data_IF_701606285221
#
_entry.id   IF_701606285221
#
_cell.length_a   1.000
_cell.length_b   1.000
_cell.length_c   1.000
_cell.angle_alpha   90.00
_cell.angle_beta   90.00
_cell.angle_gamma   90.00
#
_symmetry.space_group_name_H-M   'P 1'
#
loop_
_entity.id
_entity.type
_entity.pdbx_description
1 polymer ?
#
# COMPACT_ATOMS: atom_id res chain seq x y z
N UNK A 1 -6.53 30.08 6.46
CA UNK A 1 -7.15 30.61 5.17
C UNK A 1 -7.70 29.27 4.62
N UNK A 2 -8.72 29.41 4.32
CA UNK A 2 -9.35 27.97 3.47
C UNK A 2 -8.88 27.78 2.03
N UNK A 3 -8.91 29.54 1.61
CA UNK A 3 -8.53 29.72 0.25
C UNK A 3 -7.52 28.99 -0.29
N UNK A 4 -6.45 29.44 0.53
CA UNK A 4 -4.88 28.85 0.11
C UNK A 4 -4.57 27.92 0.78
N UNK A 5 -5.25 26.98 1.83
CA UNK A 5 -6.02 25.55 1.60
C UNK A 5 -5.89 24.49 0.12
N UNK A 6 -7.05 25.35 -0.30
CA UNK A 6 -7.63 24.85 -1.31
C UNK A 6 -6.22 24.51 -2.34
N UNK A 7 -5.37 25.73 -2.54
CA UNK A 7 -4.26 25.63 -3.87
C UNK A 7 -4.88 25.42 -5.22
N UNK A 8 -4.33 24.25 -5.72
CA UNK A 8 -4.95 24.92 -7.19
C UNK A 8 -5.83 23.97 -7.66
N UNK A 9 -6.83 23.31 -6.30
CA UNK A 9 -8.18 22.35 -6.58
C UNK A 9 -9.33 23.68 -6.53
N UNK A 10 -9.81 23.05 -7.45
CA UNK A 10 -11.47 23.91 -7.63
C UNK A 10 -12.24 24.25 -6.29
N UNK A 11 -12.63 25.50 -6.31
CA UNK A 11 -13.30 26.04 -4.80
C UNK A 11 -14.38 25.84 -5.01
N UNK A 12 -14.16 24.86 -3.73
CA UNK A 12 -15.55 24.40 -2.60
C UNK A 12 -15.78 25.06 -1.42
N UNK A 13 -17.30 25.27 -0.77
CA UNK A 13 -17.41 25.81 0.33
C UNK A 13 -16.78 25.46 1.48
N UNK A 14 -16.82 26.03 2.36
CA UNK A 14 -15.60 24.93 3.61
C UNK A 14 -16.82 23.68 3.76
N UNK A 15 -15.82 22.73 4.53
CA UNK A 15 -16.34 21.50 4.55
C UNK A 15 -14.85 20.63 6.10
N UNK A 16 -15.59 20.55 7.25
CA UNK A 16 -14.48 19.97 8.01
C UNK A 16 -13.89 18.46 7.85
N UNK A 17 -14.93 18.12 7.18
CA UNK A 17 -14.43 16.31 6.63
C UNK A 17 -13.34 16.07 5.91
N UNK A 18 -13.11 17.09 5.24
CA UNK A 18 -11.95 17.49 3.82
C UNK A 18 -11.07 18.19 4.31
N UNK A 19 -10.87 18.92 5.35
CA UNK A 19 -9.54 19.46 5.92
C UNK A 19 -8.64 18.94 6.67
N UNK A 20 -7.17 19.48 7.01
CA UNK A 20 -5.92 18.87 7.50
C UNK A 20 -5.90 17.17 6.76
N UNK A 21 -5.95 16.17 7.67
CA UNK A 21 -5.69 14.83 7.83
C UNK A 21 -6.89 13.97 6.80
N UNK A 22 -8.22 14.31 6.95
CA UNK A 22 -8.73 14.01 5.97
C UNK A 22 -8.65 13.92 4.23
N UNK A 23 -8.01 14.82 3.54
CA UNK A 23 -7.84 15.25 2.23
C UNK A 23 -8.25 14.36 1.75
N UNK A 24 -7.31 12.65 2.10
CA UNK A 24 -7.07 11.99 1.02
C UNK A 24 -8.32 11.52 0.47
N UNK A 25 -9.42 11.57 1.05
CA UNK A 25 -10.76 10.91 0.99
C UNK A 25 -11.88 11.87 -0.21
N UNK A 26 -11.15 12.57 -0.80
CA UNK A 26 -11.59 13.22 -1.82
C UNK A 26 -10.54 13.62 -3.11
N UNK A 27 -10.93 13.21 -4.12
CA UNK A 27 -10.67 13.02 -5.75
C UNK A 27 -10.02 14.56 -5.91
N UNK A 28 -10.34 15.55 -5.52
CA UNK A 28 -9.26 16.66 -5.78
C UNK A 28 -7.69 16.83 -5.08
N UNK A 29 -7.10 16.20 -4.46
CA UNK A 29 -6.64 15.60 -3.63
C UNK A 29 -6.22 14.44 -3.40
N UNK A 30 -6.42 13.54 -3.62
CA UNK A 30 -5.60 11.90 -3.36
C UNK A 30 -7.53 10.90 -3.64
N UNK A 31 -6.57 9.72 -3.66
CA UNK A 31 -7.51 8.84 -4.48
C UNK A 31 -8.00 8.01 -3.35
N UNK A 32 -8.07 8.07 -1.94
CA UNK A 32 -8.44 7.28 -0.93
C UNK A 32 -7.32 6.20 -0.11
N UNK A 33 -7.25 4.92 0.36
CA UNK A 33 -6.19 4.12 0.92
C UNK A 33 -5.47 3.53 -0.13
N UNK A 34 -6.35 3.59 -1.38
CA UNK A 34 -5.64 3.08 -2.76
C UNK A 34 -4.38 3.68 -3.18
N UNK A 35 -4.20 4.85 -3.10
CA UNK A 35 -3.06 5.47 -2.85
C UNK A 35 -2.34 6.16 -2.08
N UNK A 36 -3.08 6.36 -0.53
CA UNK A 36 -2.45 5.88 0.50
C UNK A 36 -1.75 5.24 1.33
N UNK A 37 -2.77 3.97 1.51
CA UNK A 37 -1.84 2.69 1.93
C UNK A 37 -1.41 1.92 1.09
N UNK A 38 -1.85 1.92 -0.03
CA UNK A 38 -1.93 1.11 -1.70
C UNK A 38 -0.55 1.42 -2.22
N UNK A 39 -0.04 2.62 -2.30
CA UNK A 39 1.06 2.91 -2.37
C UNK A 39 2.42 2.10 -1.76
N UNK A 40 2.08 2.09 -0.41
CA UNK A 40 3.10 1.65 0.12
C UNK A 40 3.22 -0.32 0.43
N UNK A 41 2.07 -1.10 0.41
CA UNK A 41 1.80 -2.58 0.35
C UNK A 41 1.98 -2.97 -0.92
N UNK A 42 1.25 -2.04 -1.57
CA UNK A 42 1.55 -2.85 -3.45
C UNK A 42 2.99 -2.88 -3.71
N UNK A 43 3.87 -1.39 -3.94
CA UNK A 43 5.33 -1.45 -4.23
C UNK A 43 5.95 -2.87 -3.40
N UNK A 44 5.73 -2.72 -1.53
CA UNK A 44 6.34 -3.95 -1.41
C UNK A 44 6.25 -5.44 -1.99
N UNK A 45 5.03 -5.48 -2.18
CA UNK A 45 4.59 -6.73 -3.06
C UNK A 45 5.19 -6.84 -4.48
N UNK A 46 5.63 -5.67 -5.14
CA UNK A 46 5.77 -5.68 -6.64
C UNK A 46 7.88 -5.97 -6.44
N UNK A 47 7.92 -5.48 -5.58
CA UNK A 47 9.21 -5.47 -5.03
C UNK A 47 9.59 -6.90 -5.36
N UNK A 48 9.00 -7.30 -4.05
CA UNK A 48 9.20 -8.73 -3.71
C UNK A 48 9.11 -9.89 -4.79
N UNK A 49 7.75 -9.63 -5.63
CA UNK A 49 7.81 -10.61 -6.73
C UNK A 49 8.92 -10.28 -8.19
N UNK A 50 9.50 -9.37 -7.82
CA UNK A 50 10.11 -8.32 -9.39
C UNK A 50 9.48 -8.01 -10.28
N UNK A 51 8.68 -7.37 -10.10
CA UNK A 51 7.65 -7.33 -10.99
C UNK A 51 7.79 -6.25 -11.68
N UNK A 52 7.24 -5.83 -13.01
CA UNK A 52 6.91 -4.37 -13.30
C UNK A 52 5.34 -3.53 -13.51
N UNK A 53 4.68 -3.74 -14.47
CA UNK A 53 3.32 -3.08 -14.64
C UNK A 53 2.57 -4.82 -14.64
N UNK A 54 1.37 -4.37 -14.17
CA UNK A 54 0.04 -5.37 -14.45
C UNK A 54 -0.09 -5.57 -16.16
N UNK A 55 -0.98 -6.73 -16.65
CA UNK A 55 -1.44 -6.32 -18.02
C UNK A 55 -3.07 -6.33 -18.30
N UNK A 56 -3.39 -6.29 -16.67
CA UNK A 56 -4.73 -6.20 -16.60
C UNK A 56 -5.41 -5.85 -14.99
N UNK A 57 -6.25 -4.96 -14.66
CA UNK A 57 -6.72 -4.72 -13.72
C UNK A 57 -8.64 -4.88 -13.72
N UNK A 58 -8.82 -5.08 -12.55
CA UNK A 58 -10.50 -5.22 -12.37
C UNK A 58 -10.74 -4.45 -10.86
N UNK A 59 -11.68 -3.76 -10.83
CA UNK A 59 -11.86 -3.23 -9.27
C UNK A 59 -13.43 -3.21 -9.71
N UNK A 60 -13.57 -3.58 -7.81
CA UNK A 60 -14.96 -2.80 -7.24
C UNK A 60 -14.81 -2.35 -5.93
N UNK A 61 -15.41 -1.04 -5.91
CA UNK A 61 -15.30 -0.33 -4.55
C UNK A 61 -16.80 0.64 -4.60
N UNK A 62 -16.72 0.48 -2.99
CA UNK A 62 -18.16 1.82 -2.84
C UNK A 62 -17.72 2.18 -1.07
N UNK A 63 -18.51 3.34 -0.55
CA UNK A 63 -18.65 3.88 0.51
C UNK A 63 -19.89 2.94 1.17
N UNK A 64 -19.71 1.57 1.98
CA UNK A 64 -20.22 0.78 2.27
C UNK A 64 -20.45 0.72 4.11
N UNK A 65 -19.08 0.94 4.47
CA UNK A 65 -18.89 1.18 5.81
C UNK A 65 -19.21 2.69 6.38
N UNK A 66 -19.11 3.52 5.75
CA UNK A 66 -19.65 5.29 6.31
C UNK A 66 -20.40 6.01 5.29
N UNK A 67 -21.70 5.17 4.89
CA UNK A 67 -22.12 5.50 3.62
C UNK A 67 -23.01 7.24 4.42
N UNK A 68 -23.01 7.71 5.30
CA UNK A 68 -23.24 8.81 5.36
C UNK A 68 -22.26 10.14 5.54
N UNK A 69 -20.83 9.45 5.27
CA UNK A 69 -19.86 10.62 5.53
C UNK A 69 -19.52 11.21 4.20
N UNK A 70 -18.92 12.83 4.14
CA UNK A 70 -18.96 13.19 3.15
C UNK A 70 -17.68 12.80 2.04
N UNK A 71 -16.83 11.74 2.48
CA UNK A 71 -15.75 10.96 1.86
C UNK A 71 -16.44 10.68 0.12
N UNK A 72 -15.42 11.17 -0.83
CA UNK A 72 -15.92 10.73 -2.30
C UNK A 72 -15.29 9.60 -2.48
N UNK A 73 -14.10 8.78 -1.86
CA UNK A 73 -13.29 7.70 -2.52
C UNK A 73 -13.61 6.31 -1.39
N UNK A 74 -13.72 5.50 -2.46
CA UNK A 74 -14.18 4.03 -1.72
C UNK A 74 -13.52 3.67 -0.44
N UNK A 75 -14.79 3.60 0.91
CA UNK A 75 -14.16 2.96 2.16
C UNK A 75 -14.25 1.82 1.64
N UNK A 76 -14.33 0.17 1.22
CA UNK A 76 -14.17 -0.40 1.10
C UNK A 76 -13.70 -0.75 -0.50
N UNK A 77 -13.26 -1.83 -0.96
CA UNK A 77 -12.95 -2.14 -2.39
C UNK A 77 -12.11 -2.87 -2.66
N UNK A 78 -12.18 -4.03 -3.75
CA UNK A 78 -10.89 -5.00 -4.08
C UNK A 78 -10.31 -4.46 -5.29
N UNK A 79 -9.42 -4.64 -5.59
CA UNK A 79 -9.11 -5.27 -6.71
C UNK A 79 -7.88 -6.30 -7.53
N UNK A 80 -8.18 -6.64 -8.48
CA UNK A 80 -7.19 -7.79 -8.87
C UNK A 80 -6.56 -7.14 -9.99
N UNK A 81 -4.90 -7.64 -9.98
CA UNK A 81 -3.81 -7.51 -10.98
C UNK A 81 -3.63 -8.37 -11.72
N UNK A 82 -3.77 -8.55 -12.65
CA UNK A 82 -2.74 -9.82 -13.77
C UNK A 82 -1.35 -9.21 -13.97
N UNK A 83 -1.09 -9.96 -13.81
CA UNK A 83 0.62 -10.86 -13.75
C UNK A 83 0.69 -11.68 -14.72
N UNK A 84 2.20 -11.74 -15.62
CA UNK A 84 2.41 -13.13 -16.07
C UNK A 84 2.53 -14.15 -15.40
N UNK A 85 2.87 -14.04 -13.99
CA UNK A 85 3.40 -15.40 -13.19
C UNK A 85 2.48 -15.15 -11.82
N UNK A 86 1.38 -14.57 -11.82
CA UNK A 86 0.52 -14.32 -10.46
C UNK A 86 -0.15 -13.27 -10.72
N UNK A 87 -1.08 -13.05 -9.36
CA UNK A 87 -1.96 -12.32 -9.58
C UNK A 87 -2.23 -11.56 -8.21
N UNK A 88 -2.12 -10.22 -7.83
CA UNK A 88 -1.96 -9.24 -7.33
C UNK A 88 -3.54 -9.17 -6.70
N UNK A 89 -3.91 -8.84 -5.73
CA UNK A 89 -5.47 -8.86 -4.75
C UNK A 89 -4.43 -7.58 -3.84
N UNK A 90 -5.35 -6.58 -4.18
CA UNK A 90 -5.45 -5.19 -3.12
C UNK A 90 -7.20 -5.33 -2.26
N UNK A 91 -6.93 -5.59 -1.34
CA UNK A 91 -8.31 -5.08 -0.56
C UNK A 91 -8.27 -4.43 0.36
N UNK A 92 -8.99 -3.65 0.40
CA UNK A 92 -9.06 -3.27 2.41
C UNK A 92 -11.07 -2.32 2.65
N UNK A 93 -11.12 -2.80 3.91
CA UNK A 93 -12.60 -2.28 4.36
C UNK A 93 -12.14 -1.27 5.80
N UNK A 94 -12.47 0.01 5.47
CA UNK A 94 -12.06 0.63 6.41
C UNK A 94 -13.38 0.27 7.76
N UNK A 95 -12.71 0.13 8.98
CA UNK A 95 -12.93 0.75 9.89
C UNK A 95 -13.23 -1.41 10.61
N UNK A 96 -12.52 -1.92 9.94
CA UNK A 96 -12.15 -3.52 10.02
C UNK A 96 -10.91 -3.74 10.65
N UNK A 97 -10.47 -4.33 11.84
CA UNK A 97 -9.10 -4.51 12.19
C UNK A 97 -8.38 -5.61 12.23
N UNK A 98 -9.76 -6.36 12.26
CA UNK A 98 -9.42 -7.89 12.12
C UNK A 98 -9.43 -8.80 10.80
N UNK A 99 -8.52 -8.15 9.96
CA UNK A 99 -8.50 -8.86 8.02
C UNK A 99 -7.83 -10.26 8.01
N UNK A 100 -7.35 -10.58 6.68
CA UNK A 100 -6.73 -11.89 7.09
C UNK A 100 -5.54 -12.11 7.56
N UNK A 101 -5.43 -12.86 7.96
CA UNK A 101 -4.49 -13.77 9.25
C UNK A 101 -4.51 -12.89 10.52
N UNK A 102 -5.52 -12.61 10.71
CA UNK A 102 -5.70 -11.65 12.27
C UNK A 102 -5.02 -10.68 11.99
N UNK A 103 -4.83 -9.86 10.87
CA UNK A 103 -3.87 -8.60 10.97
C UNK A 103 -4.98 -7.10 10.52
N UNK A 104 -4.65 -6.21 10.87
CA UNK A 104 -5.02 -5.02 9.85
C UNK A 104 -4.83 -4.50 8.94
N UNK A 105 -3.32 -4.75 8.71
CA UNK A 105 -2.78 -4.91 7.64
C UNK A 105 -2.15 -5.84 7.27
N UNK A 106 -1.22 -5.63 6.04
CA UNK A 106 -0.03 -6.61 5.81
C UNK A 106 -0.06 -6.82 4.44
N UNK A 107 1.11 -7.74 3.58
CA UNK A 107 1.31 -8.74 2.77
C UNK A 107 1.19 -9.84 2.72
N UNK A 108 0.59 -10.77 2.12
CA UNK A 108 0.98 -11.63 1.99
C UNK A 108 1.14 -12.67 0.67
N UNK A 109 2.30 -13.44 0.55
CA UNK A 109 2.89 -14.11 -0.32
C UNK A 109 2.53 -15.77 -0.53
N UNK A 110 1.63 -15.72 -1.28
CA UNK A 110 0.26 -16.97 -1.05
C UNK A 110 1.59 -18.27 -2.31
N UNK A 111 1.98 -19.11 -1.78
CA UNK A 111 3.14 -20.17 -2.67
C UNK A 111 2.55 -21.49 -2.04
N UNK A 112 2.80 -22.55 -3.14
CA UNK A 112 2.39 -23.64 -3.34
C UNK A 112 3.32 -24.97 -1.79
N UNK A 113 4.48 -24.23 -0.88
CA UNK A 113 4.93 -24.49 0.21
C UNK A 113 4.54 -23.91 1.30
N UNK A 114 4.24 -22.65 1.25
CA UNK A 114 3.82 -22.13 2.57
C UNK A 114 3.38 -20.86 1.89
N UNK A 115 2.68 -19.98 2.56
CA UNK A 115 2.40 -18.39 2.59
C UNK A 115 3.79 -17.91 3.06
N UNK A 116 4.19 -16.45 2.69
CA UNK A 116 4.85 -15.52 3.74
C UNK A 116 4.19 -14.62 3.80
N UNK A 117 4.01 -14.25 5.10
CA UNK A 117 3.35 -12.95 6.05
C UNK A 117 3.94 -11.90 6.04
N UNK A 118 3.93 -10.52 6.03
CA UNK A 118 4.98 -9.90 6.24
C UNK A 118 4.21 -8.47 6.71
N UNK A 119 4.32 -7.64 7.78
CA UNK A 119 3.94 -6.32 7.87
C UNK A 119 5.14 -5.84 8.66
N UNK A 120 4.83 -4.40 9.49
CA UNK A 120 5.94 -3.70 9.61
C UNK A 120 6.43 -4.73 11.33
N UNK A 121 5.21 -5.29 11.61
CA UNK A 121 5.88 -5.55 13.20
C UNK A 121 6.88 -7.38 13.05
N UNK A 122 7.19 -7.79 11.59
CA UNK A 122 8.23 -8.99 11.12
C UNK A 122 6.81 -9.19 10.04
N UNK A 123 7.66 -11.02 10.24
CA UNK A 123 7.31 -11.46 9.42
C UNK A 123 6.73 -13.19 9.63
N UNK A 124 6.53 -14.10 8.94
CA UNK A 124 6.33 -15.68 9.30
C UNK A 124 5.99 -16.31 7.71
N UNK A 125 6.18 -17.73 8.05
CA UNK A 125 5.96 -18.12 7.02
C UNK A 125 5.12 -19.18 7.52
N UNK A 126 3.74 -19.57 7.11
CA UNK A 126 2.90 -20.40 7.36
C UNK A 126 2.88 -21.39 6.31
N UNK A 127 2.88 -23.26 7.04
CA UNK A 127 2.48 -24.35 6.19
C UNK A 127 1.78 -24.70 5.36
N UNK A 128 1.98 -24.69 3.69
CA UNK A 128 0.80 -25.45 3.16
C UNK A 128 0.58 -26.62 3.52
N UNK A 129 -0.60 -27.12 4.46
CA UNK A 129 -0.41 -28.89 4.86
C UNK A 129 -0.23 -29.62 3.84
N UNK A 130 -1.29 -29.69 2.43
CA UNK A 130 -1.15 -30.47 1.61
C UNK A 130 0.01 -30.45 0.71
N UNK A 131 1.40 -29.78 0.96
CA UNK A 131 2.77 -29.63 0.56
C UNK A 131 3.37 -30.77 0.43
N UNK A 132 4.26 -31.40 -0.16
CA UNK A 132 4.94 -32.11 0.02
C UNK A 132 6.92 -31.68 0.77
N UNK A 133 6.84 -30.20 0.24
CA UNK A 133 8.26 -29.50 0.77
C UNK A 133 7.67 -28.19 1.42
N UNK A 134 6.74 -28.83 3.09
CA UNK A 134 6.29 -27.45 3.31
C UNK A 134 7.22 -26.66 3.58
N UNK A 135 7.05 -25.32 3.96
CA UNK A 135 7.73 -24.10 4.22
C UNK A 135 7.29 -23.76 5.83
N UNK A 136 7.91 -23.52 6.73
CA UNK A 136 7.40 -22.89 8.06
C UNK A 136 8.69 -22.15 8.77
N UNK A 137 7.89 -21.24 8.78
CA UNK A 137 9.00 -20.20 10.03
C UNK A 137 8.12 -19.20 10.60
N UNK A 138 8.63 -19.68 11.93
CA UNK A 138 7.69 -18.71 13.39
C UNK A 138 8.21 -17.48 12.99
N UNK A 139 7.05 -16.70 13.49
CA UNK A 139 7.02 -15.51 13.60
C UNK A 139 8.51 -14.56 13.80
N UNK A 140 9.43 -13.52 13.36
CA UNK A 140 10.47 -12.55 13.63
C UNK A 140 10.07 -11.49 13.57
N UNK A 141 10.43 -10.88 14.32
CA UNK A 141 10.59 -9.26 14.31
C UNK A 141 11.79 -8.54 13.18
N UNK A 142 11.45 -7.31 12.73
CA UNK A 142 11.98 -6.86 11.79
C UNK A 142 13.67 -6.88 12.48
N UNK A 143 14.25 -6.43 11.95
CA UNK A 143 15.92 -6.58 12.43
C UNK A 143 16.29 -4.73 12.40
N UNK A 144 15.95 -4.37 11.97
CA UNK A 144 15.40 -2.62 12.10
C UNK A 144 14.23 -1.98 11.23
N UNK A 145 14.47 -0.15 11.32
CA UNK A 145 12.92 0.01 11.06
C UNK A 145 13.53 0.79 9.57
N UNK A 146 14.43 0.39 8.77
CA UNK A 146 14.91 0.85 7.30
C UNK A 146 14.76 2.35 6.88
N UNK A 147 14.16 2.88 7.78
CA UNK A 147 14.02 4.66 7.73
C UNK A 147 14.87 5.12 7.83
N UNK A 148 16.09 5.16 9.04
CA UNK A 148 17.07 5.64 8.97
C UNK A 148 18.66 5.52 7.57
N UNK A 149 18.27 4.21 6.96
CA UNK A 149 19.39 3.81 5.84
C UNK A 149 18.53 4.56 4.87
N UNK A 150 17.11 4.73 4.74
CA UNK A 150 16.41 5.37 3.66
C UNK A 150 16.43 6.78 3.35
N UNK A 151 16.86 7.36 4.49
CA UNK A 151 17.21 9.15 4.98
C UNK A 151 18.75 9.63 4.70
N UNK A 152 19.29 8.24 5.26
CA UNK A 152 20.76 8.51 4.72
C UNK A 152 21.05 8.04 2.81
N UNK A 153 20.28 7.30 2.19
CA UNK A 153 20.81 6.94 0.80
C UNK A 153 20.14 8.72 0.37
N UNK A 154 18.87 8.84 0.77
CA UNK A 154 18.42 10.54 0.01
C UNK A 154 19.79 11.63 0.24
N UNK A 155 19.71 11.60 1.71
CA UNK A 155 20.69 12.49 2.06
C UNK A 155 22.04 12.55 1.26
N UNK A 156 22.47 11.30 1.03
CA UNK A 156 24.13 11.19 0.38
C UNK A 156 23.78 11.51 -0.97
N UNK A 157 22.60 10.90 -1.97
CA UNK A 157 22.43 11.48 -3.52
C UNK A 157 22.33 13.21 -3.25
N UNK A 158 21.66 13.61 -2.11
CA UNK A 158 21.63 15.11 -2.56
C UNK A 158 22.71 15.80 -2.49
N UNK A 159 23.91 15.07 -1.55
CA UNK A 159 24.91 15.56 -1.23
C UNK A 159 26.08 15.20 -2.67
N UNK A 160 26.08 14.10 -2.86
CA UNK A 160 26.77 13.51 -4.10
C UNK A 160 26.30 13.96 -5.26
N UNK A 161 25.45 14.17 -5.98
CA UNK A 161 24.15 14.72 -7.04
C UNK A 161 24.39 13.32 -8.04
N UNK A 162 24.63 12.19 -7.64
CA UNK A 162 24.83 10.69 -8.42
C UNK A 162 23.51 10.60 -8.20
N UNK A 163 22.87 10.44 -9.18
CA UNK A 163 21.32 9.73 -9.11
C UNK A 163 21.51 8.50 -9.41
N UNK A 164 22.42 7.55 -9.59
CA UNK A 164 22.40 6.43 -9.78
C UNK A 164 22.37 5.65 -8.78
N UNK A 165 23.10 6.28 -7.85
CA UNK A 165 23.01 5.93 -6.31
C UNK A 165 21.48 6.12 -5.06
N UNK A 166 20.89 6.57 -6.20
CA UNK A 166 19.64 6.75 -5.50
C UNK A 166 18.88 5.16 -5.65
N UNK A 167 18.46 4.43 -3.96
CA UNK A 167 17.79 3.29 -4.19
C UNK A 167 16.63 3.07 -5.10
N UNK A 168 16.03 4.23 -4.81
CA UNK A 168 14.36 4.91 -5.75
C UNK A 168 14.46 5.64 -6.43
N UNK A 169 14.66 6.02 -7.67
CA UNK A 169 14.22 6.76 -8.77
C UNK A 169 12.53 7.01 -8.40
N UNK A 170 12.60 8.66 -9.39
CA UNK A 170 11.28 8.55 -9.27
C UNK A 170 10.62 8.25 -10.60
N UNK A 171 11.48 7.15 -11.87
CA UNK A 171 11.44 7.00 -12.40
C UNK A 171 10.50 5.16 -12.04
N UNK A 172 11.42 4.65 -11.21
CA UNK A 172 10.94 3.42 -10.25
C UNK A 172 9.57 4.05 -9.59
N UNK A 173 9.80 4.75 -8.73
CA UNK A 173 8.67 5.06 -7.87
C UNK A 173 7.14 5.30 -8.65
N UNK A 174 7.52 5.92 -10.08
CA UNK A 174 5.96 6.46 -10.67
C UNK A 174 5.03 5.04 -11.49
N UNK A 175 6.10 4.02 -11.30
CA UNK A 175 5.34 2.95 -11.98
C UNK A 175 4.43 2.30 -10.98
#
# INVERSE_FOLDING_TARGET
>A
DYAMWLGPAPKKPFNASRFHFHFRWFWDYAGGLMTDWGVHLMDYAIFGMNADVPKSVSALGGNFAYPDLSQETPDTMGALYEFDKFNLIWDHAMGIDNGLYGKDHGIAFIGNNGTLEVDRGGWEVIEERQSKNKAKVERRKPTDNGLLKHWENFTNVVKSRKMEDLNCSIQTGAH
#
